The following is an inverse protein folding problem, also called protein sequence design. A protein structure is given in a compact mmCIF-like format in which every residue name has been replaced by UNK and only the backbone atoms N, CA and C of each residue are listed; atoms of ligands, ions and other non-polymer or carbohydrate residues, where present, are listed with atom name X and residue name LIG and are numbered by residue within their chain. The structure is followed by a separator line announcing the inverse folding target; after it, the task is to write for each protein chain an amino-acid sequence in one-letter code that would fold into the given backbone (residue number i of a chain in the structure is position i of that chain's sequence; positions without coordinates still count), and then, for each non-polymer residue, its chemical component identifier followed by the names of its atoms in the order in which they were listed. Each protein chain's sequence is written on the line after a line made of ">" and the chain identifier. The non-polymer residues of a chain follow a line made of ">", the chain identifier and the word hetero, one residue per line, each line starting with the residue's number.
data_IF_014290935587
#
_entry.id   IF_014290935587
#
_cell.length_a   1.000
_cell.length_b   1.000
_cell.length_c   1.000
_cell.angle_alpha   90.00
_cell.angle_beta   90.00
_cell.angle_gamma   90.00
#
_symmetry.space_group_name_H-M   'P 1'
#
loop_
_entity.id
_entity.type
_entity.pdbx_description
1 polymer ?
#
# COMPACT_ATOMS: atom_id res chain seq x y z
N UNK A 1 3.96 -1.18 17.08
CA UNK A 1 4.25 -2.54 16.85
C UNK A 1 5.01 -3.41 15.81
N UNK A 2 4.69 -2.84 14.61
CA UNK A 2 5.88 -3.68 13.63
C UNK A 2 7.58 -3.77 14.61
N UNK A 3 7.88 -2.88 15.18
CA UNK A 3 9.28 -3.29 15.78
C UNK A 3 9.49 -4.22 16.63
N UNK A 4 8.50 -4.59 16.93
CA UNK A 4 8.47 -5.45 18.20
C UNK A 4 8.64 -6.97 17.76
N UNK A 5 7.76 -7.26 16.30
CA UNK A 5 7.75 -8.63 15.47
C UNK A 5 9.39 -8.37 14.81
N UNK A 6 9.99 -7.40 14.44
CA UNK A 6 11.30 -7.75 13.70
C UNK A 6 11.94 -7.35 14.78
N UNK A 7 11.92 -7.21 15.96
CA UNK A 7 12.51 -7.18 17.56
C UNK A 7 13.05 -8.90 17.74
N UNK A 8 11.75 -9.87 17.66
CA UNK A 8 11.56 -10.52 18.13
C UNK A 8 12.32 -11.86 17.16
N UNK A 9 11.94 -11.32 16.14
CA UNK A 9 12.16 -12.34 14.51
C UNK A 9 14.22 -12.22 15.19
N UNK A 10 14.60 -10.74 15.23
CA UNK A 10 16.28 -10.88 15.37
C UNK A 10 16.86 -11.71 16.95
N UNK A 11 16.10 -11.38 17.90
CA UNK A 11 16.51 -12.04 18.72
C UNK A 11 16.34 -13.29 18.95
N UNK A 12 15.49 -14.12 18.49
CA UNK A 12 15.27 -15.59 17.97
C UNK A 12 17.02 -16.66 16.91
N UNK A 13 17.51 -14.83 15.96
CA UNK A 13 18.10 -15.54 15.49
C UNK A 13 19.37 -15.29 16.75
N UNK A 14 19.52 -14.30 17.10
CA UNK A 14 20.46 -14.60 17.84
C UNK A 14 20.87 -15.43 19.15
N UNK A 15 19.41 -16.01 19.43
CA UNK A 15 19.48 -16.94 20.46
C UNK A 15 19.93 -17.91 19.95
N UNK A 16 19.33 -18.44 18.66
CA UNK A 16 19.68 -19.96 17.82
C UNK A 16 21.33 -19.80 17.42
N UNK A 17 21.75 -18.70 17.48
CA UNK A 17 23.14 -18.43 16.44
C UNK A 17 23.99 -18.36 17.86
N UNK A 18 23.63 -17.92 19.10
CA UNK A 18 24.56 -17.95 20.47
C UNK A 18 24.36 -19.98 20.95
N UNK A 19 23.45 -20.57 20.95
CA UNK A 19 23.30 -21.88 20.98
C UNK A 19 24.09 -22.91 20.12
N UNK A 20 24.22 -22.33 19.07
CA UNK A 20 25.06 -23.19 17.55
C UNK A 20 26.42 -22.88 18.20
N UNK A 21 26.97 -21.60 18.08
CA UNK A 21 28.22 -21.33 18.12
C UNK A 21 28.77 -20.58 19.65
N UNK A 22 27.83 -20.85 20.56
CA UNK A 22 28.54 -20.45 21.92
C UNK A 22 29.49 -21.70 22.85
N UNK A 23 29.13 -22.78 22.33
CA UNK A 23 30.36 -23.86 22.65
C UNK A 23 31.63 -23.84 21.86
N UNK A 24 31.89 -22.88 20.99
CA UNK A 24 32.92 -22.95 20.62
C UNK A 24 33.31 -22.35 20.73
N UNK A 25 33.91 -21.09 22.17
CA UNK A 25 35.00 -20.15 22.55
C UNK A 25 34.96 -19.03 22.06
N UNK A 26 36.26 -18.59 21.81
CA UNK A 26 36.72 -17.16 21.01
C UNK A 26 36.25 -17.26 19.12
N UNK A 27 36.53 -18.56 19.12
CA UNK A 27 36.05 -18.43 17.74
C UNK A 27 34.04 -18.11 17.56
N UNK A 28 33.71 -19.17 18.76
CA UNK A 28 32.40 -18.91 18.29
C UNK A 28 31.46 -17.27 18.63
N UNK A 29 32.61 -16.65 19.88
CA UNK A 29 32.69 -15.25 19.56
C UNK A 29 32.45 -14.36 18.64
N UNK A 30 33.34 -14.62 18.14
CA UNK A 30 33.99 -13.90 16.43
C UNK A 30 32.69 -14.34 15.44
N UNK A 31 32.27 -15.13 15.64
CA UNK A 31 31.17 -15.37 14.18
C UNK A 31 30.17 -14.66 14.84
N UNK A 32 29.46 -14.70 16.33
CA UNK A 32 28.15 -14.35 17.15
C UNK A 32 28.25 -12.99 16.89
N UNK A 33 29.22 -12.08 16.85
CA UNK A 33 29.60 -10.33 16.53
C UNK A 33 29.53 -10.25 15.42
N UNK A 34 30.39 -11.17 14.37
CA UNK A 34 30.03 -10.60 12.80
C UNK A 34 28.38 -10.80 12.44
N UNK A 35 27.90 -11.86 12.63
CA UNK A 35 26.62 -12.17 12.53
C UNK A 35 25.55 -11.07 12.88
N UNK A 36 25.31 -10.65 14.46
CA UNK A 36 25.13 -9.08 14.82
C UNK A 36 25.23 -8.12 13.93
N UNK A 37 26.50 -8.00 13.45
CA UNK A 37 26.76 -6.94 12.47
C UNK A 37 25.49 -7.49 11.59
N UNK A 38 25.95 -8.37 11.00
CA UNK A 38 25.12 -8.25 9.53
C UNK A 38 23.88 -8.68 9.38
N UNK A 39 23.23 -9.16 10.65
CA UNK A 39 21.54 -8.70 11.34
C UNK A 39 21.10 -7.32 11.27
N UNK A 40 22.25 -7.18 12.73
CA UNK A 40 21.67 -5.53 12.77
C UNK A 40 21.69 -4.51 11.14
N UNK A 41 22.36 -5.19 10.93
CA UNK A 41 22.93 -3.75 9.09
C UNK A 41 22.54 -4.29 8.25
N UNK A 42 22.29 -5.24 7.44
CA UNK A 42 21.24 -6.32 6.45
C UNK A 42 20.40 -6.39 6.39
N UNK A 43 19.35 -7.12 7.79
CA UNK A 43 17.99 -7.10 7.66
C UNK A 43 17.40 -6.56 7.39
N UNK A 44 17.02 -5.06 7.67
CA UNK A 44 16.46 -4.20 6.91
C UNK A 44 16.64 -3.85 5.57
N UNK A 45 17.45 -4.01 4.72
CA UNK A 45 18.24 -3.73 3.80
C UNK A 45 17.83 -5.09 2.51
N UNK A 46 17.70 -6.18 3.18
CA UNK A 46 17.68 -7.54 2.32
C UNK A 46 15.90 -7.27 2.12
N UNK A 47 15.09 -6.99 2.91
CA UNK A 47 13.65 -6.91 2.95
C UNK A 47 12.95 -6.05 2.81
N UNK A 48 13.43 -4.86 2.79
CA UNK A 48 13.26 -3.57 1.92
C UNK A 48 13.54 -3.56 0.57
N UNK A 49 14.64 -4.32 -0.36
CA UNK A 49 15.12 -4.08 -1.30
C UNK A 49 13.90 -5.18 -2.23
N UNK A 50 13.87 -5.96 -1.32
CA UNK A 50 12.57 -7.47 -1.81
C UNK A 50 11.30 -6.85 -2.32
N UNK A 51 10.68 -7.55 -3.05
CA UNK A 51 9.37 -6.76 -4.26
C UNK A 51 8.43 -6.75 -2.83
N UNK A 52 8.39 -7.12 -1.63
CA UNK A 52 7.72 -6.17 -0.73
C UNK A 52 8.03 -5.41 0.02
N UNK A 53 9.03 -4.20 -0.07
CA UNK A 53 9.01 -3.09 0.17
C UNK A 53 9.21 -2.91 1.91
N UNK A 54 9.36 -3.86 2.58
CA UNK A 54 9.45 -4.00 3.86
C UNK A 54 9.82 -5.00 4.81
N UNK A 55 10.41 -4.84 5.63
CA UNK A 55 10.25 -5.78 7.08
C UNK A 55 9.33 -7.07 7.59
N UNK A 56 9.25 -8.01 7.70
CA UNK A 56 9.07 -8.82 8.12
C UNK A 56 7.46 -8.46 9.09
N UNK A 57 7.88 -7.41 10.05
CA UNK A 57 7.32 -6.59 11.34
C UNK A 57 6.40 -5.48 10.36
N UNK A 58 6.87 -5.02 9.40
CA UNK A 58 5.90 -4.02 9.04
C UNK A 58 4.94 -4.36 8.26
N UNK A 59 5.41 -5.42 7.22
CA UNK A 59 4.64 -6.33 6.51
C UNK A 59 3.40 -6.95 7.05
N UNK A 60 3.26 -7.30 8.26
CA UNK A 60 2.16 -7.62 9.17
C UNK A 60 1.60 -6.84 9.76
N UNK A 61 1.85 -5.56 9.67
CA UNK A 61 0.76 -4.32 9.93
C UNK A 61 0.53 -3.58 8.35
N UNK A 62 0.94 -4.15 7.02
CA UNK A 62 0.50 -3.90 6.14
C UNK A 62 0.89 -2.71 5.31
N UNK A 63 2.11 -2.25 5.77
CA UNK A 63 3.18 -1.22 5.63
C UNK A 63 4.46 -1.21 4.43
N UNK A 64 4.61 -0.29 3.62
CA UNK A 64 5.53 -0.72 2.82
C UNK A 64 6.70 0.81 3.25
N UNK A 65 7.68 0.59 3.06
CA UNK A 65 8.75 1.80 2.32
C UNK A 65 8.70 2.49 1.09
N UNK A 66 8.76 3.36 0.77
CA UNK A 66 8.96 3.35 -0.24
C UNK A 66 9.42 5.30 -0.97
N UNK A 67 10.05 5.42 -1.54
CA UNK A 67 10.96 6.69 -2.06
C UNK A 67 9.52 7.67 -1.79
N UNK A 68 10.51 9.01 -1.76
CA UNK A 68 9.29 10.26 -1.55
C UNK A 68 8.20 10.03 -2.80
N UNK A 69 8.83 9.96 -4.04
CA UNK A 69 8.20 9.97 -5.21
C UNK A 69 6.96 8.62 -5.68
N UNK A 70 7.06 7.81 -4.66
CA UNK A 70 6.09 6.92 -4.59
C UNK A 70 6.90 5.47 -5.27
N UNK A 71 7.43 5.82 -5.45
CA UNK A 71 8.43 4.46 -6.52
C UNK A 71 9.01 3.54 -5.42
N UNK A 72 9.31 2.36 -5.46
CA UNK A 72 10.27 1.20 -5.29
C UNK A 72 11.70 2.18 -4.37
N UNK A 73 11.53 1.29 -2.99
CA UNK A 73 13.21 1.93 -2.35
C UNK A 73 14.11 1.72 -3.20
N UNK A 74 15.25 2.65 -3.36
CA UNK A 74 16.55 2.32 -4.56
C UNK A 74 17.29 1.50 -3.04
N UNK A 75 18.35 1.17 -3.46
CA UNK A 75 19.36 0.07 -2.90
C UNK A 75 20.28 1.21 -1.72
N UNK A 76 20.68 2.04 -2.59
CA UNK A 76 21.29 3.38 -1.92
C UNK A 76 20.53 4.39 -1.07
N UNK A 77 18.87 4.03 -0.72
CA UNK A 77 18.19 5.05 -0.15
C UNK A 77 18.32 4.49 1.23
N UNK A 78 18.18 2.82 1.19
CA UNK A 78 17.92 1.70 2.07
C UNK A 78 19.04 1.63 2.83
N UNK A 79 20.40 1.61 2.35
CA UNK A 79 21.66 1.80 2.99
C UNK A 79 21.52 3.59 3.56
N UNK A 80 21.50 4.09 3.13
CA UNK A 80 21.63 5.64 3.71
C UNK A 80 20.76 5.73 5.04
N UNK A 81 19.61 5.41 5.07
CA UNK A 81 18.73 5.82 6.14
C UNK A 81 19.17 4.52 7.18
N UNK A 82 19.68 3.23 7.06
CA UNK A 82 19.92 2.56 7.36
C UNK A 82 21.52 2.55 8.31
N UNK A 83 22.35 3.33 7.73
CA UNK A 83 23.13 4.00 8.17
C UNK A 83 23.41 4.96 9.21
N UNK A 84 22.07 5.77 8.69
CA UNK A 84 21.55 7.59 9.72
C UNK A 84 21.26 6.70 11.15
N UNK A 85 20.16 5.48 10.61
CA UNK A 85 20.09 4.82 11.94
C UNK A 85 20.88 5.48 13.78
N UNK A 86 22.00 4.84 12.75
CA UNK A 86 22.56 4.86 14.62
C UNK A 86 22.87 6.57 14.93
N UNK A 87 22.80 7.74 14.06
CA UNK A 87 22.34 8.89 14.62
C UNK A 87 21.05 8.97 15.50
N UNK A 88 20.35 8.10 14.54
CA UNK A 88 18.38 8.38 15.26
C UNK A 88 18.90 7.93 16.80
N UNK A 89 19.59 6.89 16.97
CA UNK A 89 19.91 6.23 18.74
C UNK A 89 20.20 6.72 19.47
N UNK A 90 20.80 7.87 19.26
CA UNK A 90 21.38 9.17 20.22
C UNK A 90 20.15 10.20 20.28
N UNK A 91 20.29 11.04 21.56
CA UNK A 91 20.45 10.08 23.05
C UNK A 91 19.18 9.26 23.60
N UNK A 92 19.79 8.62 24.40
CA UNK A 92 18.35 7.67 24.91
C UNK A 92 17.87 7.24 24.13
N UNK A 93 18.61 6.20 23.17
CA UNK A 93 17.95 5.23 22.66
C UNK A 93 16.77 5.41 21.57
N UNK A 94 16.55 6.20 20.83
CA UNK A 94 16.07 6.61 19.94
C UNK A 94 15.47 8.21 19.94
N UNK A 95 15.77 9.03 20.68
CA UNK A 95 15.61 10.32 21.10
C UNK A 95 16.06 10.81 19.96
N UNK A 96 16.65 11.31 19.02
CA UNK A 96 16.55 11.98 17.85
C UNK A 96 15.65 11.55 16.75
N UNK A 97 15.68 10.51 16.84
CA UNK A 97 14.41 9.93 15.86
C UNK A 97 13.07 10.08 16.13
N UNK A 98 13.00 9.93 17.23
CA UNK A 98 11.74 10.16 17.81
C UNK A 98 10.98 11.75 17.98
N UNK A 99 12.09 12.84 17.91
CA UNK A 99 11.77 14.26 17.79
C UNK A 99 11.43 14.46 16.55
N UNK A 100 12.22 14.02 15.52
CA UNK A 100 12.01 14.21 14.13
C UNK A 100 10.91 13.70 13.74
N UNK A 101 10.39 12.68 14.43
CA UNK A 101 9.03 11.83 13.70
C UNK A 101 8.26 13.04 14.38
N UNK A 102 7.92 13.73 15.74
CA UNK A 102 7.16 14.60 16.04
C UNK A 102 7.11 15.89 15.78
N UNK A 103 8.22 16.44 15.05
CA UNK A 103 8.61 17.78 14.73
C UNK A 103 8.20 17.58 13.08
N UNK A 104 7.87 16.81 12.45
CA UNK A 104 7.94 16.35 10.85
C UNK A 104 6.08 15.97 10.43
N UNK A 105 5.78 16.93 9.70
CA UNK A 105 4.32 16.45 9.27
C UNK A 105 4.02 15.30 8.74
N UNK A 106 4.91 14.68 7.79
CA UNK A 106 4.87 13.21 7.31
C UNK A 106 5.94 12.12 8.21
N UNK A 107 5.98 12.43 9.46
CA UNK A 107 6.55 11.55 10.72
C UNK A 107 7.36 10.61 9.99
N UNK A 108 8.56 11.38 8.92
CA UNK A 108 9.75 10.52 9.09
C UNK A 108 10.90 10.64 10.15
N UNK A 109 11.43 9.79 10.39
CA UNK A 109 13.01 9.71 11.08
C UNK A 109 14.18 10.12 10.58
N UNK A 110 15.40 10.43 10.86
CA UNK A 110 16.45 11.89 10.31
C UNK A 110 17.02 10.88 9.16
N UNK A 111 16.66 9.42 9.18
CA UNK A 111 17.01 8.34 8.31
C UNK A 111 16.02 8.46 7.38
N UNK A 112 14.87 8.68 7.38
CA UNK A 112 13.90 8.51 6.66
C UNK A 112 14.35 9.68 5.58
N UNK A 113 14.51 11.38 6.14
CA UNK A 113 14.82 12.32 5.74
C UNK A 113 15.71 12.64 5.04
N UNK A 114 17.17 11.92 5.39
CA UNK A 114 18.50 11.72 4.31
C UNK A 114 18.47 11.23 3.69
N UNK A 115 17.34 10.05 2.98
CA UNK A 115 17.37 9.06 1.92
C UNK A 115 15.97 9.40 1.42
N UNK A 116 15.44 10.67 1.68
CA UNK A 116 14.28 10.79 0.45
C UNK A 116 12.86 9.74 0.81
N UNK A 117 12.45 8.66 1.93
CA UNK A 117 12.11 7.85 1.77
C UNK A 117 10.40 7.90 3.00
N UNK A 118 9.73 7.49 2.53
CA UNK A 118 8.69 7.14 3.90
C UNK A 118 7.92 5.86 3.86
N UNK A 119 7.35 5.56 5.04
CA UNK A 119 6.50 4.68 5.44
C UNK A 119 5.10 4.64 5.41
N UNK A 120 4.70 4.00 4.22
CA UNK A 120 3.26 4.19 4.15
C UNK A 120 2.52 2.89 4.17
N UNK A 121 1.23 2.97 4.38
CA UNK A 121 0.18 2.12 4.37
C UNK A 121 0.16 1.22 2.85
N UNK A 122 0.13 0.20 2.96
CA UNK A 122 0.34 -0.48 1.20
C UNK A 122 -1.35 -1.35 1.42
N UNK A 123 -2.34 -0.69 1.86
CA UNK A 123 -3.45 -1.32 1.89
C UNK A 123 -3.86 -0.60 0.31
N UNK A 124 -4.77 -1.41 -0.38
CA UNK A 124 -5.09 -0.79 -1.42
C UNK A 124 -6.26 0.60 -1.08
N UNK A 125 -6.09 1.50 -1.53
CA UNK A 125 -6.62 2.34 -1.38
C UNK A 125 -7.86 2.07 -2.86
N UNK A 126 -8.84 1.22 -2.01
CA UNK A 126 -10.06 0.61 -3.06
C UNK A 126 -10.59 2.45 -3.58
N UNK A 127 -10.06 2.93 -4.28
CA UNK A 127 -10.88 3.97 -5.11
C UNK A 127 -12.09 3.99 -5.57
N UNK A 128 -12.26 2.83 -5.62
CA UNK A 128 -13.94 2.66 -6.59
C UNK A 128 -14.62 2.02 -5.41
N UNK A 129 -15.77 1.76 -5.39
CA UNK A 129 -16.42 0.75 -4.69
C UNK A 129 -16.87 -0.01 -5.52
N UNK A 130 -17.36 -1.41 -5.12
CA UNK A 130 -18.11 -2.02 -6.24
C UNK A 130 -19.54 -1.62 -6.57
N UNK A 131 -19.14 -1.52 -7.63
CA UNK A 131 -20.86 -0.31 -8.04
C UNK A 131 -21.95 -1.46 -7.23
N UNK A 132 -23.30 -0.72 -7.25
CA UNK A 132 -24.37 -1.66 -6.53
C UNK A 132 -24.66 -2.36 -7.49
N UNK A 133 -25.20 -3.60 -7.49
CA UNK A 133 -26.08 -4.90 -8.40
C UNK A 133 -27.11 -4.53 -9.04
N UNK A 134 -26.98 -4.43 -10.73
CA UNK A 134 -28.03 -3.86 -11.39
C UNK A 134 -28.03 -5.33 -12.45
N UNK A 135 -29.41 -5.58 -12.97
CA UNK A 135 -29.35 -6.17 -14.11
C UNK A 135 -28.23 -6.14 -15.30
N UNK A 136 -27.87 -6.56 -15.80
CA UNK A 136 -26.73 -6.13 -17.12
C UNK A 136 -27.46 -6.17 -17.93
N UNK A 137 -27.26 -4.50 -18.72
CA UNK A 137 -27.77 -4.20 -20.42
C UNK A 137 -26.57 -4.05 -20.76
N UNK A 138 -26.79 -4.25 -22.57
CA UNK A 138 -25.90 -4.05 -23.47
C UNK A 138 -26.23 -2.46 -23.45
N UNK A 139 -25.29 -1.33 -24.33
CA UNK A 139 -25.23 -0.49 -24.56
C UNK A 139 -25.64 -0.04 -25.90
N UNK A 140 -26.66 0.86 -26.25
CA UNK A 140 -27.11 1.01 -27.33
C UNK A 140 -26.39 0.97 -28.61
N UNK A 141 -24.74 1.21 -28.46
CA UNK A 141 -24.17 1.54 -29.02
C UNK A 141 -22.45 1.29 -28.60
N UNK A 142 -21.57 0.70 -29.33
CA UNK A 142 -19.86 0.51 -29.30
C UNK A 142 -19.90 1.53 -28.07
N UNK A 143 -18.99 1.65 -27.25
CA UNK A 143 -18.41 2.51 -26.18
C UNK A 143 -16.94 2.62 -26.53
N UNK A 144 -16.05 3.90 -27.24
CA UNK A 144 -14.93 3.82 -26.59
C UNK A 144 -14.08 3.19 -25.74
N UNK A 145 -12.71 3.15 -25.12
CA UNK A 145 -12.11 3.06 -24.12
C UNK A 145 -12.42 4.10 -23.36
N UNK A 146 -12.22 5.53 -23.72
CA UNK A 146 -12.67 6.86 -22.52
C UNK A 146 -14.08 6.96 -21.96
N UNK A 147 -14.78 6.51 -22.69
CA UNK A 147 -16.59 6.36 -22.36
C UNK A 147 -16.71 5.25 -21.47
N UNK A 148 -16.18 3.77 -21.85
CA UNK A 148 -15.89 3.14 -20.73
C UNK A 148 -15.80 3.19 -19.25
N UNK A 149 -14.36 3.66 -19.56
CA UNK A 149 -13.66 4.51 -18.27
C UNK A 149 -14.45 5.18 -17.46
N UNK A 150 -15.03 6.33 -18.27
CA UNK A 150 -16.26 7.40 -17.30
C UNK A 150 -17.11 6.61 -16.85
N UNK A 151 -17.91 5.48 -17.53
CA UNK A 151 -18.98 4.71 -16.86
C UNK A 151 -18.49 3.85 -15.46
N UNK A 152 -17.33 3.15 -15.51
CA UNK A 152 -16.54 2.65 -14.88
C UNK A 152 -16.49 3.21 -13.37
N UNK A 153 -15.84 4.00 -13.85
CA UNK A 153 -15.35 5.33 -12.79
C UNK A 153 -16.55 6.19 -12.31
N UNK A 154 -17.82 6.62 -12.58
CA UNK A 154 -18.70 7.03 -11.99
C UNK A 154 -19.53 6.04 -11.32
N UNK A 155 -19.99 4.62 -11.71
CA UNK A 155 -20.46 3.69 -10.91
C UNK A 155 -19.90 3.23 -10.01
N UNK A 156 -18.16 3.47 -9.96
CA UNK A 156 -18.05 2.85 -8.68
C UNK A 156 -17.68 4.29 -7.35
N UNK A 157 -18.17 5.37 -8.05
CA UNK A 157 -18.40 6.19 -7.08
C UNK A 157 -20.02 6.48 -6.37
N UNK A 158 -20.83 5.99 -7.13
CA UNK A 158 -22.54 6.14 -6.72
C UNK A 158 -22.59 6.08 -5.02
N UNK A 159 -21.88 5.29 -4.54
CA UNK A 159 -22.68 5.33 -2.97
C UNK A 159 -21.63 6.59 -2.69
N UNK A 160 -20.82 7.32 -2.79
CA UNK A 160 -20.16 8.45 -1.95
C UNK A 160 -20.68 9.86 -2.78
N UNK A 161 -21.91 9.54 -4.12
CA UNK A 161 -22.70 11.14 -4.74
C UNK A 161 -24.63 10.36 -4.11
N UNK A 162 -24.64 11.82 -4.22
CA UNK A 162 -26.04 12.07 -3.11
C UNK A 162 -26.68 11.20 -4.49
N UNK A 163 -28.10 11.05 -4.45
CA UNK A 163 -29.31 10.41 -4.96
C UNK A 163 -29.43 11.03 -6.56
N UNK A 164 -29.66 12.74 -6.00
CA UNK A 164 -29.59 13.39 -7.40
C UNK A 164 -28.22 13.46 -8.07
N UNK A 165 -27.27 13.53 -7.76
CA UNK A 165 -26.04 13.90 -8.28
C UNK A 165 -26.00 12.39 -9.40
N UNK A 166 -26.12 11.32 -8.81
CA UNK A 166 -26.10 9.74 -9.67
C UNK A 166 -27.15 9.98 -10.71
N UNK A 167 -28.54 10.71 -10.15
CA UNK A 167 -28.88 10.86 -11.58
C UNK A 167 -29.18 11.46 -12.88
N UNK A 168 -28.37 13.02 -12.27
CA UNK A 168 -27.88 14.02 -12.94
C UNK A 168 -26.80 13.36 -14.13
N UNK A 169 -25.67 13.17 -13.14
CA UNK A 169 -24.86 12.63 -14.38
C UNK A 169 -25.11 11.45 -14.88
N UNK A 170 -26.15 10.47 -14.55
CA UNK A 170 -26.65 9.15 -15.58
C UNK A 170 -27.31 10.07 -16.41
N UNK A 171 -28.08 11.14 -16.79
CA UNK A 171 -29.00 11.93 -17.65
C UNK A 171 -27.74 12.57 -18.76
N UNK A 172 -27.01 12.93 -18.50
CA UNK A 172 -25.80 13.10 -19.31
C UNK A 172 -25.17 11.87 -20.31
N UNK A 173 -25.61 10.90 -20.07
CA UNK A 173 -25.62 9.80 -20.65
C UNK A 173 -26.47 9.12 -21.56
N UNK A 174 -27.74 9.86 -20.89
CA UNK A 174 -29.24 9.18 -21.82
C UNK A 174 -28.76 8.64 -23.17
N UNK A 175 -27.69 9.29 -24.13
CA UNK A 175 -28.33 9.50 -25.46
C UNK A 175 -27.41 7.46 -25.75
N UNK A 176 -26.56 6.89 -24.95
CA UNK A 176 -25.95 5.74 -25.05
C UNK A 176 -26.68 4.85 -23.63
N UNK A 177 -27.73 5.04 -23.71
CA UNK A 177 -28.85 4.52 -22.38
C UNK A 177 -29.74 3.37 -23.30
N UNK A 178 -29.74 2.12 -23.67
CA UNK A 178 -31.13 1.59 -24.31
C UNK A 178 -32.37 1.89 -24.04
N UNK A 179 -32.58 1.97 -25.23
CA UNK A 179 -34.93 2.38 -24.97
C UNK A 179 -35.52 1.02 -25.24
N UNK A 180 -35.53 -0.03 -24.38
CA UNK A 180 -36.06 -1.09 -24.49
C UNK A 180 -37.30 -0.67 -23.59
N UNK A 181 -38.56 -1.15 -24.73
CA UNK A 181 -39.76 -0.96 -24.57
C UNK A 181 -40.47 -1.83 -22.94
N UNK A 182 -39.63 -2.06 -21.94
CA UNK A 182 -39.99 -2.76 -20.59
C UNK A 182 -40.03 -1.75 -19.41
N UNK A 183 -38.70 -0.09 -20.10
CA UNK A 183 -38.18 0.40 -18.77
C UNK A 183 -38.31 2.11 -19.55
N UNK A 184 -39.22 2.38 -20.11
CA UNK A 184 -39.10 3.42 -20.28
C UNK A 184 -39.26 4.34 -18.87
N UNK A 185 -39.90 3.97 -17.47
CA UNK A 185 -39.92 4.77 -16.64
C UNK A 185 -38.55 4.33 -15.60
N UNK A 186 -37.70 3.22 -15.55
CA UNK A 186 -36.50 3.31 -14.93
C UNK A 186 -35.67 4.04 -15.35
N UNK A 187 -35.23 5.06 -13.51
CA UNK A 187 -33.96 6.17 -13.60
C UNK A 187 -33.06 6.01 -14.68
N UNK A 188 -32.57 6.82 -14.97
CA UNK A 188 -31.03 6.89 -15.81
C UNK A 188 -29.72 6.07 -14.94
N UNK A 189 -29.84 6.35 -13.74
CA UNK A 189 -28.71 5.90 -13.09
C UNK A 189 -29.17 4.31 -12.85
N UNK A 190 -30.25 3.84 -13.21
CA UNK A 190 -30.44 2.01 -13.01
C UNK A 190 -30.38 1.85 -14.51
N UNK A 191 -29.99 2.18 -15.32
CA UNK A 191 -30.14 2.04 -16.67
C UNK A 191 -28.66 2.24 -16.81
N UNK A 192 -27.71 3.45 -16.53
CA UNK A 192 -26.49 3.34 -16.66
C UNK A 192 -25.79 1.98 -16.06
N UNK A 193 -25.73 1.72 -14.80
CA UNK A 193 -25.44 0.58 -13.61
C UNK A 193 -25.29 -0.59 -14.53
N UNK A 194 -26.78 -1.06 -15.30
CA UNK A 194 -26.98 -1.75 -15.71
C UNK A 194 -25.52 -2.02 -17.01
N UNK A 195 -25.46 -1.05 -17.60
CA UNK A 195 -24.54 -0.85 -18.82
C UNK A 195 -22.76 -1.25 -18.07
N UNK A 196 -22.70 -0.27 -16.57
CA UNK A 196 -21.32 -0.57 -15.68
C UNK A 196 -21.23 -2.14 -15.58
N UNK A 197 -22.40 -2.76 -15.32
CA UNK A 197 -22.47 -4.72 -14.80
C UNK A 197 -22.25 -5.10 -16.39
N UNK A 198 -22.59 -4.63 -17.27
CA UNK A 198 -22.33 -5.17 -18.24
C UNK A 198 -21.06 -5.42 -19.17
N UNK A 199 -20.22 -4.20 -18.83
CA UNK A 199 -18.81 -3.31 -19.25
C UNK A 199 -18.12 -4.49 -18.25
N UNK A 200 -18.67 -4.73 -16.87
CA UNK A 200 -17.31 -5.50 -16.08
C UNK A 200 -17.40 -7.16 -16.27
N UNK A 201 -18.47 -7.18 -17.14
CA UNK A 201 -18.24 -8.91 -17.84
C UNK A 201 -19.26 -9.69 -17.83
N UNK A 202 -20.10 -9.12 -16.55
CA UNK A 202 -21.55 -10.04 -15.93
C UNK A 202 -22.63 -9.74 -17.49
N UNK A 203 -22.63 -10.65 -17.85
CA UNK A 203 -23.59 -10.93 -18.93
C UNK A 203 -24.74 -12.13 -18.31
N UNK A 204 -26.43 -10.78 -18.95
CA UNK A 204 -27.51 -11.86 -18.64
C UNK A 204 -27.89 -12.63 -19.87
#
# INVERSE_FOLDING_TARGET
>A
MAFLIDLLIRLSLYVGMAIAFGAMGGFGLSILLISMFCIEWLYPIVFELSRWGATPGKRTYGLRVVMDTGLPITPAASFTRNLVRVADFLPLAYGIGLVTMLLNGESKRLGDLAAGTLVVHAEPVVLHDAPPAADPVAPSRALGPAEQAAILSWAGRTRRLTPARVEELAQLASPLLPTTAETPKAAAATRLLGVAQWLMGKRA
#
